data_IF_690758029255
#
_entry.id   IF_690758029255
#
_cell.length_a   1.000
_cell.length_b   1.000
_cell.length_c   1.000
_cell.angle_alpha   90.00
_cell.angle_beta   90.00
_cell.angle_gamma   90.00
#
_symmetry.space_group_name_H-M   'P 1'
#
loop_
_entity.id
_entity.type
_entity.pdbx_description
1 polymer ?
#
# COMPACT_ATOMS: atom_id res chain seq x y z
N UNK A 1 41.05 2.02 61.57
CA UNK A 1 40.04 2.00 61.00
C UNK A 1 39.81 1.56 59.30
N UNK A 2 39.17 0.19 59.66
CA UNK A 2 38.53 -0.37 58.27
C UNK A 2 39.32 -0.09 57.08
N UNK A 3 39.79 -1.27 56.21
CA UNK A 3 39.75 -1.67 55.05
C UNK A 3 38.48 -2.97 55.15
N UNK A 4 37.46 -3.06 54.13
CA UNK A 4 38.20 -3.03 52.56
C UNK A 4 36.72 -2.48 51.77
N UNK A 5 36.56 -2.74 50.45
CA UNK A 5 36.37 -3.89 49.45
C UNK A 5 35.79 -3.38 47.97
N UNK A 6 36.47 -4.25 47.20
CA UNK A 6 35.96 -4.43 45.75
C UNK A 6 34.65 -4.36 45.59
N UNK A 7 33.80 -3.53 45.09
CA UNK A 7 32.95 -4.16 43.72
C UNK A 7 32.39 -3.83 42.69
N UNK A 8 32.95 -4.40 42.05
CA UNK A 8 32.74 -4.55 40.16
C UNK A 8 31.05 -4.37 40.01
N UNK A 9 30.31 -3.37 39.48
CA UNK A 9 29.07 -3.60 39.03
C UNK A 9 28.65 -3.17 37.70
N UNK A 10 29.35 -3.35 36.92
CA UNK A 10 28.99 -3.69 34.56
C UNK A 10 27.55 -3.78 35.39
N UNK A 11 26.60 -2.73 34.34
CA UNK A 11 25.62 -2.48 33.91
C UNK A 11 25.57 -1.35 32.69
N UNK A 12 25.73 -1.60 31.52
CA UNK A 12 25.18 -2.04 30.53
C UNK A 12 23.77 -0.93 30.31
N UNK A 13 24.08 0.02 29.97
CA UNK A 13 22.38 0.96 29.66
C UNK A 13 22.10 0.73 27.87
N UNK A 14 21.76 -0.66 28.68
CA UNK A 14 21.24 -0.68 26.73
C UNK A 14 20.57 0.32 26.48
N UNK A 15 20.58 1.08 25.43
CA UNK A 15 19.32 1.72 24.90
C UNK A 15 18.60 1.33 24.04
N UNK A 16 17.37 1.44 24.89
CA UNK A 16 16.14 0.69 24.30
C UNK A 16 16.02 1.81 22.99
N UNK A 17 15.98 0.40 21.99
CA UNK A 17 15.47 0.54 20.73
C UNK A 17 14.08 1.59 20.35
N UNK A 18 14.56 2.52 20.00
CA UNK A 18 13.36 3.66 18.95
C UNK A 18 12.50 2.06 18.22
N UNK A 19 11.81 1.71 18.64
CA UNK A 19 10.72 1.18 18.05
C UNK A 19 9.87 1.88 16.76
N UNK A 20 11.33 1.77 15.93
CA UNK A 20 10.61 1.94 14.08
C UNK A 20 9.41 1.26 13.82
N UNK A 21 8.32 1.68 13.49
CA UNK A 21 7.09 1.06 13.41
C UNK A 21 7.86 -0.06 12.00
N UNK A 22 7.80 -1.09 12.76
CA UNK A 22 8.07 -2.47 11.53
C UNK A 22 6.49 -2.06 10.81
N UNK A 23 6.60 -1.94 9.87
CA UNK A 23 5.03 -2.39 8.37
C UNK A 23 5.96 -3.67 8.64
N UNK A 24 5.29 -4.69 8.73
CA UNK A 24 5.63 -6.01 8.50
C UNK A 24 4.82 -6.22 7.23
N UNK A 25 4.95 -6.03 6.35
CA UNK A 25 4.56 -5.72 5.04
C UNK A 25 5.75 -7.28 4.68
N UNK A 26 5.08 -8.44 4.97
CA UNK A 26 6.08 -9.64 4.13
C UNK A 26 5.98 -8.96 3.19
N UNK A 27 7.94 -8.77 2.51
CA UNK A 27 8.40 -8.74 1.26
C UNK A 27 7.59 -10.22 0.47
N UNK A 28 6.73 -9.69 -0.59
CA UNK A 28 6.72 -10.71 -1.73
C UNK A 28 8.18 -11.49 -1.84
N UNK A 29 8.12 -12.66 -1.72
CA UNK A 29 9.52 -13.14 -2.32
C UNK A 29 9.31 -12.94 -3.43
N UNK A 30 10.23 -11.97 -4.22
CA UNK A 30 10.73 -11.93 -5.28
C UNK A 30 10.88 -12.86 -5.99
N UNK A 31 10.12 -13.26 -7.12
CA UNK A 31 10.23 -14.04 -7.81
C UNK A 31 8.68 -14.68 -7.83
N UNK A 32 7.95 -14.83 -7.19
CA UNK A 32 6.20 -15.42 -7.35
C UNK A 32 5.54 -15.17 -8.41
N UNK A 33 5.36 -13.74 -8.55
CA UNK A 33 4.15 -13.32 -9.14
C UNK A 33 4.77 -12.59 -10.44
N UNK A 34 3.99 -13.47 -11.84
CA UNK A 34 4.40 -12.75 -13.23
C UNK A 34 3.01 -12.07 -13.93
N UNK A 35 1.92 -12.65 -13.65
CA UNK A 35 0.63 -12.39 -14.40
C UNK A 35 0.12 -11.70 -13.24
N UNK A 36 -0.94 -10.76 -13.39
CA UNK A 36 -1.38 -9.78 -12.20
C UNK A 36 -2.95 -9.12 -13.02
N UNK A 37 -4.19 -9.82 -12.25
CA UNK A 37 -5.56 -9.27 -12.38
C UNK A 37 -5.43 -7.99 -12.14
N UNK A 38 -5.80 -7.12 -12.68
CA UNK A 38 -6.09 -5.94 -12.12
C UNK A 38 -8.07 -5.75 -11.90
N UNK A 39 -8.35 -5.58 -10.47
CA UNK A 39 -9.74 -5.56 -10.37
C UNK A 39 -10.23 -4.38 -10.19
N UNK A 40 -11.77 -4.26 -11.02
CA UNK A 40 -11.89 -2.93 -10.57
C UNK A 40 -12.09 -2.35 -9.05
N UNK A 41 -12.40 -1.06 -9.00
CA UNK A 41 -12.28 -0.22 -7.91
C UNK A 41 -13.02 -0.83 -7.08
N UNK A 42 -13.43 -0.99 -5.69
CA UNK A 42 -14.22 -1.10 -4.64
C UNK A 42 -15.15 -0.14 -4.70
N UNK A 43 -16.39 0.22 -5.24
CA UNK A 43 -17.58 0.94 -5.07
C UNK A 43 -17.36 1.73 -4.10
N UNK A 44 -17.34 3.04 -4.31
CA UNK A 44 -17.19 4.30 -3.14
C UNK A 44 -18.72 5.02 -2.70
N UNK A 45 -18.81 4.92 -1.60
CA UNK A 45 -20.56 5.70 -1.55
C UNK A 45 -20.60 7.36 -1.77
N UNK A 46 -19.02 7.70 -2.11
CA UNK A 46 -18.46 9.55 -2.32
C UNK A 46 -18.63 9.30 -4.20
N UNK A 47 -19.52 9.71 -4.86
CA UNK A 47 -19.78 10.16 -5.99
C UNK A 47 -18.60 10.38 -7.10
N UNK A 48 -17.66 11.27 -6.33
CA UNK A 48 -16.35 11.81 -7.07
C UNK A 48 -15.49 10.75 -6.85
N UNK A 49 -15.40 10.29 -6.25
CA UNK A 49 -14.56 8.69 -6.29
C UNK A 49 -14.31 7.45 -7.14
N UNK A 50 -16.19 7.88 -7.38
CA UNK A 50 -16.65 6.53 -8.39
C UNK A 50 -16.18 6.93 -9.78
N UNK A 51 -16.39 8.13 -10.13
CA UNK A 51 -16.20 8.33 -11.50
C UNK A 51 -14.44 8.45 -11.63
N UNK A 52 -13.28 8.09 -10.88
CA UNK A 52 -12.38 7.88 -10.59
C UNK A 52 -12.22 6.10 -10.89
N UNK A 53 -12.57 5.28 -11.24
CA UNK A 53 -12.85 4.18 -10.72
C UNK A 53 -11.93 4.07 -12.09
N UNK A 54 -11.98 3.74 -13.29
CA UNK A 54 -11.49 3.70 -15.10
C UNK A 54 -10.46 4.15 -14.56
N UNK A 55 -10.00 5.67 -14.12
CA UNK A 55 -8.84 6.07 -14.50
C UNK A 55 -7.47 5.44 -13.65
N UNK A 56 -8.00 5.06 -11.91
CA UNK A 56 -7.17 4.30 -11.30
C UNK A 56 -6.85 2.55 -11.67
N UNK A 57 -8.05 2.27 -12.56
CA UNK A 57 -7.71 0.60 -13.17
C UNK A 57 -6.81 1.21 -14.08
N UNK A 58 -6.82 1.70 -15.47
CA UNK A 58 -6.37 2.16 -16.03
C UNK A 58 -4.53 2.30 -15.91
N UNK A 59 -4.43 3.31 -14.41
CA UNK A 59 -3.04 3.66 -14.04
C UNK A 59 -2.94 2.13 -13.45
N UNK A 60 -3.25 1.55 -12.80
CA UNK A 60 -2.95 0.27 -12.32
C UNK A 60 -2.11 -0.93 -13.81
N UNK A 61 -3.51 -1.05 -14.83
CA UNK A 61 -2.71 -1.86 -15.58
C UNK A 61 -1.01 -1.24 -16.52
N UNK A 62 -1.74 0.18 -16.58
CA UNK A 62 0.03 0.93 -17.27
C UNK A 62 1.09 0.67 -16.24
N UNK A 63 0.96 0.82 -14.85
CA UNK A 63 1.83 1.14 -13.90
C UNK A 63 2.57 -0.32 -13.86
N UNK A 64 1.70 -1.76 -14.14
CA UNK A 64 2.29 -2.94 -13.42
C UNK A 64 3.05 -3.55 -14.84
N UNK A 65 2.28 -3.25 -16.17
CA UNK A 65 2.88 -3.32 -17.50
C UNK A 65 4.29 -2.53 -17.56
N UNK A 66 4.51 -1.59 -17.03
CA UNK A 66 5.68 -0.83 -17.16
C UNK A 66 7.15 -1.16 -16.21
N UNK A 67 6.52 -1.97 -15.42
CA UNK A 67 7.35 -2.60 -14.55
C UNK A 67 7.65 -4.15 -14.95
N UNK A 68 6.76 -4.52 -15.87
CA UNK A 68 7.38 -6.04 -16.71
C UNK A 68 6.16 -7.11 -16.14
N UNK A 69 5.41 -6.92 -15.21
CA UNK A 69 4.34 -7.93 -14.97
C UNK A 69 3.59 -7.98 -16.31
N UNK A 70 3.09 -9.40 -16.06
CA UNK A 70 1.98 -9.77 -17.54
C UNK A 70 0.37 -8.86 -16.71
N UNK A 71 -0.10 -8.43 -17.53
CA UNK A 71 -1.96 -7.81 -16.76
C UNK A 71 -2.23 -9.00 -17.47
N UNK A 72 -3.38 -9.50 -17.26
CA UNK A 72 -4.06 -10.66 -17.71
C UNK A 72 -5.65 -10.63 -17.45
N UNK A 73 -6.40 -10.44 -18.50
CA UNK A 73 -8.05 -10.10 -18.61
C UNK A 73 -8.72 -10.46 -17.76
N UNK A 74 -8.74 -11.92 -17.28
CA UNK A 74 -9.09 -12.72 -16.06
C UNK A 74 -8.62 -13.28 -15.20
N UNK A 75 -9.44 -13.13 -14.20
CA UNK A 75 -8.92 -13.28 -12.79
C UNK A 75 -8.18 -14.93 -12.61
N UNK A 76 -8.98 -15.70 -13.25
CA UNK A 76 -7.97 -17.07 -13.46
C UNK A 76 -6.87 -17.52 -13.88
N UNK A 77 -6.41 -16.92 -15.22
CA UNK A 77 -5.14 -16.58 -15.89
C UNK A 77 -3.82 -16.29 -14.54
N UNK A 78 -4.57 -14.99 -13.72
CA UNK A 78 -3.42 -14.48 -13.00
C UNK A 78 -2.68 -14.93 -11.87
N UNK A 79 -1.19 -15.01 -11.26
CA UNK A 79 -0.69 -14.84 -10.38
C UNK A 79 -1.57 -14.71 -8.83
N UNK A 80 -1.32 -12.91 -9.40
CA UNK A 80 -2.22 -12.20 -8.03
C UNK A 80 -3.18 -11.33 -8.80
N UNK A 81 -3.96 -11.00 -7.72
CA UNK A 81 -4.80 -10.07 -7.99
C UNK A 81 -4.85 -8.43 -7.16
N UNK A 82 -4.47 -7.26 -8.01
CA UNK A 82 -4.69 -6.16 -7.50
C UNK A 82 -5.56 -5.81 -7.43
N UNK A 83 -5.89 -5.19 -6.01
CA UNK A 83 -7.15 -4.59 -5.33
C UNK A 83 -7.00 -3.09 -5.26
N UNK A 84 -8.20 -2.46 -5.24
CA UNK A 84 -8.16 -1.33 -4.87
C UNK A 84 -9.15 -0.52 -4.28
N UNK A 85 -9.11 -0.02 -3.31
CA UNK A 85 -10.11 0.89 -2.44
C UNK A 85 -9.49 2.16 -2.05
N UNK A 86 -11.06 3.15 -1.75
CA UNK A 86 -11.15 4.32 -1.36
C UNK A 86 -10.80 4.08 0.19
N UNK A 87 -10.34 4.81 1.14
CA UNK A 87 -10.57 4.58 2.35
C UNK A 87 -11.08 6.12 3.11
N UNK A 88 -12.16 6.25 3.31
CA UNK A 88 -12.70 7.62 3.97
C UNK A 88 -11.91 7.57 5.63
N UNK A 89 -11.42 9.29 5.77
CA UNK A 89 -10.79 9.25 7.20
C UNK A 89 -12.00 9.95 7.55
N UNK A 90 -12.02 9.77 9.23
CA UNK A 90 -12.62 10.78 9.39
C UNK A 90 -11.94 12.47 10.14
N UNK A 91 -12.80 13.47 9.58
CA UNK A 91 -11.96 14.59 9.56
C UNK A 91 -11.62 15.16 10.99
N UNK A 92 -10.70 15.39 11.50
CA UNK A 92 -10.76 15.87 13.15
C UNK A 92 -11.12 16.68 13.44
N UNK A 93 -11.79 18.17 11.96
CA UNK A 93 -12.49 18.87 12.88
C UNK A 93 -13.78 19.29 11.98
N UNK A 94 -14.69 20.02 12.81
CA UNK A 94 -16.08 20.40 12.23
C UNK A 94 -16.12 21.17 10.89
N UNK A 95 -15.49 21.07 10.35
CA UNK A 95 -15.53 22.04 9.09
C UNK A 95 -15.53 21.23 7.70
N UNK A 96 -15.66 20.49 7.29
CA UNK A 96 -16.25 20.00 5.87
C UNK A 96 -17.36 18.88 6.09
N UNK A 97 -18.31 18.92 5.19
CA UNK A 97 -19.19 18.06 4.94
C UNK A 97 -18.58 17.17 3.50
N UNK A 98 -17.56 17.74 2.90
CA UNK A 98 -16.69 16.87 2.13
C UNK A 98 -15.77 15.75 2.91
N UNK A 99 -15.77 14.39 2.92
CA UNK A 99 -14.54 13.29 3.36
C UNK A 99 -14.25 13.72 3.27
N UNK A 100 -12.72 13.71 3.96
CA UNK A 100 -11.09 13.32 3.32
C UNK A 100 -10.88 11.57 2.69
N UNK A 101 -10.56 11.62 2.29
CA UNK A 101 -10.10 9.95 1.30
C UNK A 101 -8.84 9.80 1.08
N UNK A 102 -8.25 8.51 1.67
CA UNK A 102 -6.96 8.10 0.36
C UNK A 102 -7.76 6.82 -0.37
N UNK A 103 -6.35 6.64 -1.62
CA UNK A 103 -6.17 5.61 -2.05
C UNK A 103 -5.91 4.48 -1.35
N UNK A 104 -5.65 3.02 -1.28
CA UNK A 104 -5.41 1.80 -1.04
C UNK A 104 -5.87 0.79 -2.23
N UNK A 105 -4.18 0.34 -2.22
CA UNK A 105 -4.03 -0.74 -3.23
C UNK A 105 -3.38 -1.88 -2.62
N UNK A 106 -3.70 -2.59 -2.74
CA UNK A 106 -2.97 -4.36 -2.12
C UNK A 106 -3.17 -5.24 -3.03
N UNK A 107 -2.24 -5.70 -3.58
CA UNK A 107 -1.99 -7.83 -4.23
C UNK A 107 -2.04 -8.62 -3.52
N UNK A 108 -2.99 -9.48 -4.12
CA UNK A 108 -3.27 -10.77 -3.41
C UNK A 108 -3.06 -11.67 -4.41
N UNK A 109 -2.27 -12.97 -3.52
CA UNK A 109 -2.31 -14.15 -4.46
C UNK A 109 -3.67 -15.26 -4.51
N UNK A 110 -3.23 -15.73 -5.13
CA UNK A 110 -4.65 -17.13 -5.20
C UNK A 110 -4.89 -18.12 -3.90
N UNK A 111 -4.42 -17.68 -2.79
CA UNK A 111 -4.38 -18.15 -2.02
C UNK A 111 -5.38 -16.80 -0.89
N UNK A 112 -5.38 -15.88 -1.33
CA UNK A 112 -6.01 -14.66 -0.63
C UNK A 112 -4.93 -14.12 0.30
N UNK A 113 -4.23 -14.73 0.00
CA UNK A 113 -2.31 -13.92 1.18
C UNK A 113 -1.82 -12.53 0.25
N UNK A 114 -2.11 -11.32 1.40
CA UNK A 114 -1.75 -10.17 0.69
C UNK A 114 -0.01 -10.15 0.56
N UNK A 115 0.60 -9.82 -0.63
CA UNK A 115 1.80 -10.00 -0.91
C UNK A 115 1.89 -8.90 -0.76
N UNK A 116 1.46 -7.61 -1.00
CA UNK A 116 2.00 -5.67 -1.27
C UNK A 116 0.54 -4.93 -0.36
N UNK A 117 0.53 -4.00 0.23
CA UNK A 117 0.38 -3.04 0.47
C UNK A 117 0.66 -1.56 0.34
N UNK A 118 -0.29 -0.61 -0.31
CA UNK A 118 0.30 0.59 -0.69
C UNK A 118 -0.74 1.91 -0.17
N UNK A 119 -0.57 2.89 0.16
CA UNK A 119 -1.89 3.92 -0.03
C UNK A 119 -1.35 5.46 -0.31
N UNK A 120 -2.09 6.05 -0.72
CA UNK A 120 -2.02 7.81 -0.87
C UNK A 120 -1.00 8.44 0.39
N UNK A 121 -1.14 8.22 1.24
CA UNK A 121 -0.80 8.88 2.83
C UNK A 121 -1.98 9.47 3.47
N UNK A 122 -1.68 10.69 3.92
CA UNK A 122 -2.99 11.17 4.41
C UNK A 122 -4.20 11.17 3.24
N UNK A 123 -5.39 11.13 3.96
CA UNK A 123 -6.62 11.60 3.22
C UNK A 123 -6.44 12.98 2.91
N UNK A 124 -7.25 13.01 1.69
CA UNK A 124 -6.93 14.43 0.82
C UNK A 124 -8.72 14.82 1.02
N UNK A 125 -9.08 15.91 0.62
CA UNK A 125 -10.69 15.93 0.41
C UNK A 125 -11.28 15.17 -0.79
N UNK A 126 -12.54 14.69 -0.84
CA UNK A 126 -12.73 14.01 -2.02
C UNK A 126 -12.81 14.59 -3.54
N UNK A 127 -13.12 16.10 -3.57
CA UNK A 127 -13.00 17.29 -4.44
C UNK A 127 -11.86 17.45 -5.14
N UNK A 128 -10.33 17.34 -4.39
CA UNK A 128 -8.75 17.40 -4.56
C UNK A 128 -8.84 16.17 -5.52
N UNK A 129 -9.12 15.21 -6.05
CA UNK A 129 -9.24 13.84 -6.73
C UNK A 129 -9.62 14.21 -8.17
N UNK A 130 -8.93 13.77 -8.68
CA UNK A 130 -8.92 14.05 -10.35
C UNK A 130 -8.34 13.16 -11.31
N UNK A 131 -8.27 12.51 -12.30
CA UNK A 131 -7.73 11.28 -13.02
C UNK A 131 -6.36 11.45 -12.78
N UNK A 132 -5.73 12.90 -13.26
CA UNK A 132 -3.70 12.88 -12.64
C UNK A 132 -3.11 12.85 -11.19
N UNK A 133 -4.11 13.21 -10.34
CA UNK A 133 -4.00 12.32 -9.15
C UNK A 133 -3.96 11.43 -8.96
N UNK A 134 -5.10 10.15 -9.18
CA UNK A 134 -5.32 9.01 -8.85
C UNK A 134 -4.42 8.35 -9.76
N UNK A 135 -4.20 8.90 -11.52
CA UNK A 135 -2.84 8.22 -11.85
C UNK A 135 -1.45 8.10 -11.33
N UNK A 136 -1.11 9.08 -10.58
CA UNK A 136 0.30 9.80 -10.09
C UNK A 136 0.60 8.91 -8.66
N UNK A 137 -0.99 8.84 -7.89
CA UNK A 137 -1.00 8.44 -7.11
C UNK A 137 -0.62 6.61 -6.83
N UNK A 138 -1.51 5.98 -7.42
CA UNK A 138 -1.72 4.56 -8.41
C UNK A 138 0.20 4.17 -8.82
N UNK A 139 0.86 5.29 -9.68
CA UNK A 139 2.23 4.86 -9.90
C UNK A 139 3.14 4.87 -9.00
N UNK A 140 2.99 5.94 -7.94
CA UNK A 140 3.60 5.98 -6.41
C UNK A 140 3.73 5.10 -5.86
N UNK A 141 2.83 4.50 -5.33
CA UNK A 141 2.48 3.24 -4.82
C UNK A 141 2.84 2.12 -5.94
N UNK A 142 2.65 1.58 -6.69
CA UNK A 142 3.24 0.62 -7.58
C UNK A 142 4.78 0.33 -7.68
N UNK A 143 5.18 1.41 -7.67
CA UNK A 143 6.79 1.82 -7.49
C UNK A 143 7.47 0.48 -6.61
N UNK A 144 6.60 0.98 -5.24
CA UNK A 144 7.13 -0.43 -3.82
C UNK A 144 7.14 -1.72 -4.60
N UNK A 145 6.33 -1.87 -5.55
CA UNK A 145 6.17 -3.58 -5.96
C UNK A 145 7.57 -4.19 -5.84
N UNK A 146 8.26 -5.13 -5.72
CA UNK A 146 9.03 -5.89 -5.77
C UNK A 146 9.53 -6.34 -7.16
N UNK A 147 9.94 -6.50 -7.96
CA UNK A 147 10.31 -7.14 -9.98
C UNK A 147 9.42 -8.35 -9.68
N UNK A 148 8.41 -8.32 -10.85
CA UNK A 148 8.34 -9.93 -10.77
C UNK A 148 8.64 -10.74 -11.48
N UNK A 149 8.28 -12.66 -11.08
CA UNK A 149 9.12 -13.48 -11.61
C UNK A 149 9.38 -13.57 -12.91
N UNK A 150 11.15 -14.12 -13.35
CA UNK A 150 11.41 -14.13 -14.13
C UNK A 150 10.71 -15.94 -14.77
N UNK A 151 10.05 -15.59 -15.51
CA UNK A 151 9.45 -16.66 -16.11
C UNK A 151 10.99 -17.33 -16.82
#
# INVERSE_FOLDING_TARGET
MHLPRLALLSLLGISALATSGCNTSTPVAAGQVSKVYVRDVAASSLHATDILANAVHDAGVRALSAQGYTVVATEGEADAVLRSSWQTQKSAGNRSDIPNVSLSLALFDKSNRRLFDGNSGPGVAANFWNDGRATAEVTAILKGLPAPAKK
#
